data_IF_108435034893
#
_entry.id   IF_108435034893
#
_cell.length_a   1.000
_cell.length_b   1.000
_cell.length_c   1.000
_cell.angle_alpha   90.00
_cell.angle_beta   90.00
_cell.angle_gamma   90.00
#
_symmetry.space_group_name_H-M   'P 1'
#
loop_
_entity.id
_entity.type
_entity.pdbx_description
1 polymer ?
#
# COMPACT_ATOMS: atom_id res chain seq x y z
N UNK A 1 -12.36 54.55 26.88
CA UNK A 1 -12.81 53.08 26.28
C UNK A 1 -13.72 52.03 27.06
N UNK A 2 -13.65 52.12 28.49
CA UNK A 2 -14.47 51.13 29.96
C UNK A 2 -15.92 51.68 29.26
N UNK A 3 -16.59 53.01 28.34
CA UNK A 3 -18.15 52.87 28.87
C UNK A 3 -18.47 52.05 27.92
N UNK A 4 -17.91 51.33 27.06
CA UNK A 4 -18.54 50.11 26.45
C UNK A 4 -18.85 48.76 26.43
N UNK A 5 -18.36 48.62 27.50
CA UNK A 5 -18.75 47.25 28.48
C UNK A 5 -20.32 47.30 28.99
N UNK A 6 -20.67 48.31 29.68
CA UNK A 6 -22.03 48.25 30.47
C UNK A 6 -22.79 47.92 28.85
N UNK A 7 -22.97 48.26 27.72
CA UNK A 7 -23.96 47.49 26.47
C UNK A 7 -23.56 46.70 26.07
N UNK A 8 -22.08 45.65 26.42
CA UNK A 8 -21.75 44.39 25.90
C UNK A 8 -22.51 43.59 27.18
N UNK A 9 -22.60 44.09 27.92
CA UNK A 9 -23.34 42.73 29.39
C UNK A 9 -24.21 41.90 28.74
N UNK A 10 -25.56 42.87 28.34
CA UNK A 10 -26.61 41.96 27.73
C UNK A 10 -26.37 40.93 27.04
N UNK A 11 -25.32 41.48 25.73
CA UNK A 11 -25.17 40.75 24.50
C UNK A 11 -24.17 39.70 25.01
N UNK A 12 -23.53 39.44 25.79
CA UNK A 12 -22.35 38.93 26.10
C UNK A 12 -22.31 37.40 25.74
N UNK A 13 -23.53 36.89 25.66
CA UNK A 13 -23.73 35.61 25.43
C UNK A 13 -23.39 35.37 23.36
N UNK A 14 -24.28 36.49 23.03
CA UNK A 14 -24.55 36.58 21.57
C UNK A 14 -23.11 36.84 20.95
N UNK A 15 -22.52 37.44 21.38
CA UNK A 15 -20.78 37.93 21.59
C UNK A 15 -19.84 36.67 21.52
N UNK A 16 -19.95 35.82 22.68
CA UNK A 16 -19.28 34.59 22.77
C UNK A 16 -19.74 33.13 21.49
N UNK A 17 -20.86 33.39 21.12
CA UNK A 17 -21.50 32.64 20.76
C UNK A 17 -20.72 33.18 18.93
N UNK A 18 -20.42 34.31 18.57
CA UNK A 18 -20.21 34.58 17.37
C UNK A 18 -18.08 34.54 17.79
N UNK A 19 -18.22 34.89 18.52
CA UNK A 19 -16.34 34.17 18.49
C UNK A 19 -16.01 33.04 18.70
N UNK A 20 -16.86 31.76 19.38
CA UNK A 20 -17.05 30.53 18.83
C UNK A 20 -17.07 29.98 17.63
N UNK A 21 -18.05 30.58 16.44
CA UNK A 21 -18.60 30.19 15.57
C UNK A 21 -17.13 30.88 14.44
N UNK A 22 -16.48 32.16 14.68
CA UNK A 22 -15.21 32.52 14.38
C UNK A 22 -13.87 31.48 14.40
N UNK A 23 -13.72 31.01 15.53
CA UNK A 23 -13.20 29.64 15.40
C UNK A 23 -13.46 28.16 14.86
N UNK A 24 -14.42 28.18 15.05
CA UNK A 24 -15.05 27.08 14.06
C UNK A 24 -14.97 27.62 12.46
N UNK A 25 -15.07 28.70 11.99
CA UNK A 25 -15.12 28.83 10.72
C UNK A 25 -13.22 29.08 10.67
N UNK A 26 -12.35 29.24 11.22
CA UNK A 26 -10.84 29.69 10.89
C UNK A 26 -10.33 27.66 10.90
N UNK A 27 -11.12 27.49 11.65
CA UNK A 27 -11.07 25.54 11.64
C UNK A 27 -11.34 24.93 10.66
N UNK A 28 -11.85 25.28 10.07
CA UNK A 28 -12.19 24.66 8.79
C UNK A 28 -11.75 25.16 7.89
N UNK A 29 -11.56 26.83 7.88
CA UNK A 29 -10.49 27.52 6.13
C UNK A 29 -9.25 26.77 6.72
N UNK A 30 -8.94 26.32 7.82
CA UNK A 30 -7.02 25.50 8.04
C UNK A 30 -7.41 24.16 7.57
N UNK A 31 -8.32 23.20 7.68
CA UNK A 31 -8.79 21.72 7.24
C UNK A 31 -8.98 21.89 5.87
N UNK A 32 -9.26 22.99 5.08
CA UNK A 32 -9.50 23.02 3.61
C UNK A 32 -8.76 22.12 2.65
N UNK A 33 -7.18 22.53 3.00
CA UNK A 33 -6.06 22.50 2.28
C UNK A 33 -5.89 20.92 2.27
N UNK A 34 -5.93 20.30 3.57
CA UNK A 34 -5.93 18.92 3.91
C UNK A 34 -6.89 17.70 3.22
N UNK A 35 -8.18 18.32 3.11
CA UNK A 35 -9.51 17.40 2.58
C UNK A 35 -8.75 17.73 0.97
N UNK A 36 -8.56 18.82 0.26
CA UNK A 36 -8.05 18.58 -1.10
C UNK A 36 -6.73 17.74 -1.29
N UNK A 37 -5.55 17.93 -0.35
CA UNK A 37 -4.49 16.65 -0.70
C UNK A 37 -5.18 15.39 -0.63
N UNK A 38 -6.33 14.61 0.43
CA UNK A 38 -6.56 13.51 0.45
C UNK A 38 -7.24 13.25 -0.76
N UNK A 39 -8.28 14.31 -1.21
CA UNK A 39 -9.13 14.04 -2.41
C UNK A 39 -8.02 13.66 -4.14
N UNK A 40 -7.05 14.21 -4.31
CA UNK A 40 -6.22 14.44 -5.16
C UNK A 40 -4.86 13.42 -4.62
N UNK A 41 -4.72 13.51 -3.78
CA UNK A 41 -3.60 11.94 -3.20
C UNK A 41 -4.21 10.90 -3.18
N UNK A 42 -5.30 10.76 -2.35
CA UNK A 42 -5.61 9.10 -1.92
C UNK A 42 -6.39 9.06 -3.40
N UNK A 43 -7.36 10.28 -3.60
CA UNK A 43 -8.62 9.88 -4.40
C UNK A 43 -8.46 9.54 -6.10
N UNK A 44 -7.58 10.12 -6.20
CA UNK A 44 -7.55 10.66 -7.65
C UNK A 44 -6.31 9.43 -7.97
N UNK A 45 -5.23 10.27 -7.29
CA UNK A 45 -3.92 9.78 -8.19
C UNK A 45 -3.73 7.94 -7.77
N UNK A 46 -3.87 7.83 -6.90
CA UNK A 46 -3.59 6.38 -6.05
C UNK A 46 -5.43 5.30 -6.20
N UNK A 47 -6.35 6.36 -6.84
CA UNK A 47 -7.71 5.52 -7.41
C UNK A 47 -8.54 5.27 -6.16
N UNK A 48 -8.32 5.67 -4.58
CA UNK A 48 -9.02 5.45 -3.36
C UNK A 48 -8.17 4.60 -2.47
N UNK A 49 -7.25 4.01 -3.31
CA UNK A 49 -5.77 2.89 -1.89
C UNK A 49 -5.57 4.09 -0.45
N UNK A 50 -6.13 4.09 0.32
CA UNK A 50 -5.36 4.93 1.58
C UNK A 50 -4.47 4.44 2.06
N UNK A 51 -4.21 3.16 1.84
CA UNK A 51 -2.90 2.37 2.52
C UNK A 51 -2.52 1.26 1.31
N UNK A 52 -0.95 1.36 1.06
CA UNK A 52 -0.41 0.25 0.22
C UNK A 52 -0.60 -0.65 0.35
N UNK A 53 -0.60 -0.97 2.31
CA UNK A 53 -0.34 -2.11 2.76
C UNK A 53 -2.01 -3.25 2.53
N UNK A 54 -2.18 -4.33 1.66
CA UNK A 54 -3.28 -4.81 1.61
C UNK A 54 -3.93 -5.45 2.90
N UNK A 55 -5.56 -5.25 2.94
CA UNK A 55 -5.92 -6.23 3.94
C UNK A 55 -5.91 -7.50 3.78
N UNK A 56 -6.03 -7.78 2.86
CA UNK A 56 -6.21 -9.16 1.96
C UNK A 56 -5.24 -9.69 0.76
N UNK A 57 -4.84 -10.99 0.75
CA UNK A 57 -4.33 -11.18 -0.33
C UNK A 57 -4.19 -12.46 -0.42
N UNK A 58 -3.88 -13.12 -2.13
CA UNK A 58 -3.47 -14.56 -2.38
C UNK A 58 -2.57 -14.89 -2.02
N UNK A 59 -2.55 -16.18 -1.71
CA UNK A 59 -1.51 -16.89 -1.55
C UNK A 59 0.05 -16.99 -2.43
N UNK A 60 -0.72 -17.16 -4.13
CA UNK A 60 0.38 -16.84 -4.44
C UNK A 60 0.78 -15.23 -5.22
N UNK A 61 0.32 -14.33 -4.49
CA UNK A 61 0.46 -12.30 -4.41
C UNK A 61 1.25 -12.91 -3.59
N UNK A 62 1.17 -13.24 -2.19
CA UNK A 62 2.51 -12.96 -1.35
C UNK A 62 3.56 -13.85 -1.72
N UNK A 63 3.44 -15.17 -2.20
CA UNK A 63 5.07 -15.68 -2.41
C UNK A 63 5.11 -14.88 -4.13
N UNK A 64 5.07 -14.12 -4.64
CA UNK A 64 5.64 -13.60 -5.88
C UNK A 64 6.20 -12.17 -5.67
N UNK A 65 5.28 -11.60 -4.52
CA UNK A 65 6.19 -10.76 -3.39
C UNK A 65 7.58 -10.97 -2.60
N UNK A 66 7.33 -11.61 -2.03
CA UNK A 66 8.84 -12.21 -1.22
C UNK A 66 9.78 -12.51 -1.94
N UNK A 67 9.70 -12.62 -3.08
CA UNK A 67 10.45 -12.82 -4.02
C UNK A 67 11.69 -11.57 -4.23
N UNK A 68 11.05 -10.65 -3.60
CA UNK A 68 11.72 -8.86 -3.88
C UNK A 68 12.66 -8.66 -2.64
N UNK A 69 11.99 -9.74 -1.81
CA UNK A 69 12.48 -9.10 -0.52
C UNK A 69 13.73 -9.96 0.69
N UNK A 70 14.11 -8.91 0.65
CA UNK A 70 15.60 -9.50 2.32
C UNK A 70 14.70 -10.42 2.52
N UNK A 71 15.73 -11.38 3.80
CA UNK A 71 14.91 -12.49 4.71
C UNK A 71 14.22 -12.21 6.01
N UNK A 72 14.96 -10.43 6.45
CA UNK A 72 14.05 -10.22 7.36
C UNK A 72 13.26 -9.38 7.01
N UNK A 73 12.70 -8.92 5.83
CA UNK A 73 11.70 -8.35 5.59
C UNK A 73 10.59 -9.45 5.23
N UNK A 74 10.73 -10.51 4.76
CA UNK A 74 10.14 -11.44 4.05
C UNK A 74 9.47 -11.90 5.66
N UNK A 75 10.32 -12.04 6.56
CA UNK A 75 10.18 -12.71 8.03
C UNK A 75 9.17 -11.85 8.99
N UNK A 76 9.03 -9.98 8.30
CA UNK A 76 8.16 -9.55 9.34
C UNK A 76 7.08 -8.97 8.49
N UNK A 77 6.96 -9.43 7.22
CA UNK A 77 5.72 -9.17 6.29
C UNK A 77 5.45 -10.62 6.29
N UNK A 78 5.36 -11.81 6.64
CA UNK A 78 4.86 -12.69 7.44
C UNK A 78 4.14 -13.45 8.25
N UNK A 79 4.79 -12.72 9.38
CA UNK A 79 4.26 -12.37 10.18
C UNK A 79 3.44 -11.71 10.67
N UNK A 80 3.00 -10.69 9.69
CA UNK A 80 2.10 -9.60 9.72
C UNK A 80 0.68 -9.88 9.25
N UNK A 81 0.42 -11.41 8.89
CA UNK A 81 -0.53 -12.17 7.84
C UNK A 81 -1.26 -12.98 8.25
N UNK A 82 -2.26 -13.83 8.67
CA UNK A 82 -2.06 -14.64 8.95
C UNK A 82 -3.23 -15.67 7.40
N UNK A 83 -2.59 -16.87 7.32
CA UNK A 83 -2.98 -17.97 6.17
C UNK A 83 -4.13 -18.24 6.44
N UNK A 84 -5.58 -18.46 5.38
CA UNK A 84 -6.55 -19.05 6.36
C UNK A 84 -6.84 -20.37 4.84
N UNK A 85 -7.16 -20.66 4.94
CA UNK A 85 -7.37 -22.64 4.20
C UNK A 85 -8.87 -22.28 3.79
N UNK A 86 -8.90 -22.86 2.26
CA UNK A 86 -10.56 -23.52 2.31
C UNK A 86 -11.12 -24.71 3.04
N UNK A 87 -12.39 -24.19 3.75
CA UNK A 87 -12.65 -24.90 4.69
C UNK A 87 -11.81 -24.77 5.83
N UNK A 88 -11.83 -23.67 6.64
CA UNK A 88 -10.69 -23.60 8.06
C UNK A 88 -12.67 -23.10 8.61
N UNK A 89 -12.48 -23.85 9.69
CA UNK A 89 -13.99 -23.08 10.79
C UNK A 89 -13.40 -22.07 10.95
N UNK A 90 -12.25 -21.69 11.42
CA UNK A 90 -11.75 -20.29 11.74
C UNK A 90 -11.83 -18.91 10.97
N UNK A 91 -11.73 -19.46 9.25
CA UNK A 91 -12.09 -18.43 8.30
C UNK A 91 -13.81 -18.23 8.36
N UNK A 92 -14.52 -18.37 9.06
CA UNK A 92 -15.90 -17.97 9.25
C UNK A 92 -16.53 -16.89 8.61
N UNK A 93 -15.90 -15.28 9.42
CA UNK A 93 -15.94 -14.38 9.94
C UNK A 93 -15.72 -13.42 8.59
N UNK A 94 -14.38 -14.35 7.77
CA UNK A 94 -14.10 -13.82 6.75
C UNK A 94 -14.35 -14.02 5.29
N UNK A 95 -15.54 -15.01 5.39
CA UNK A 95 -15.59 -15.99 3.98
C UNK A 95 -16.66 -14.45 3.50
N UNK A 96 -17.43 -13.90 4.15
CA UNK A 96 -18.68 -13.08 3.18
C UNK A 96 -17.75 -11.73 2.94
N UNK A 97 -16.70 -11.45 3.34
CA UNK A 97 -15.41 -10.39 3.30
C UNK A 97 -14.96 -10.87 1.61
N UNK A 98 -14.32 -11.77 1.79
CA UNK A 98 -13.28 -12.52 0.93
C UNK A 98 -13.83 -13.66 0.52
N UNK A 99 -14.99 -13.52 -0.93
CA UNK A 99 -15.95 -14.90 -1.01
C UNK A 99 -14.81 -16.12 -1.93
N UNK A 100 -13.67 -15.57 -2.60
CA UNK A 100 -12.75 -16.49 -2.91
C UNK A 100 -11.83 -17.27 -2.10
N UNK A 101 -11.80 -17.24 -0.54
CA UNK A 101 -11.59 -18.19 0.50
C UNK A 101 -12.18 -19.46 0.29
N UNK A 102 -13.49 -19.54 -0.51
CA UNK A 102 -13.84 -21.10 -0.59
C UNK A 102 -13.24 -21.78 -1.36
N UNK A 103 -12.53 -21.14 -2.42
CA UNK A 103 -11.95 -21.72 -3.31
C UNK A 103 -10.11 -21.85 -3.12
N UNK A 104 -9.20 -20.53 -2.86
CA UNK A 104 -8.01 -20.67 -2.92
C UNK A 104 -7.93 -20.40 -1.46
N UNK A 105 -6.78 -20.54 -0.78
CA UNK A 105 -6.18 -19.91 -0.12
C UNK A 105 -5.71 -18.24 -0.08
N UNK A 106 -6.35 -17.35 1.46
CA UNK A 106 -6.01 -15.88 1.61
C UNK A 106 -5.32 -15.72 3.05
N UNK A 107 -4.34 -14.76 2.19
CA UNK A 107 -3.64 -14.27 3.80
C UNK A 107 -4.33 -13.19 4.17
N UNK A 108 -4.45 -12.65 5.24
CA UNK A 108 -5.52 -11.85 6.21
C UNK A 108 -4.29 -10.83 7.21
N UNK A 109 -4.28 -9.71 6.98
CA UNK A 109 -4.28 -8.72 7.80
C UNK A 109 -3.91 -8.91 8.99
N UNK A 110 -3.13 -8.72 10.09
CA UNK A 110 -3.40 -9.17 11.64
C UNK A 110 -3.68 -7.84 11.91
N UNK A 111 -4.30 -7.76 13.05
CA UNK A 111 -4.65 -6.56 13.87
C UNK A 111 -3.44 -6.14 14.41
N UNK A 112 -2.68 -4.85 13.73
CA UNK A 112 -1.84 -4.47 13.80
C UNK A 112 -1.72 -2.43 14.44
N UNK A 113 -0.61 -2.28 15.24
CA UNK A 113 -0.74 -0.82 15.11
C UNK A 113 0.20 -0.05 14.09
N UNK A 114 -0.34 1.33 14.18
CA UNK A 114 0.09 1.93 13.11
C UNK A 114 1.45 2.15 12.91
N UNK A 115 2.23 2.20 14.05
CA UNK A 115 3.55 2.19 13.80
C UNK A 115 4.30 0.44 12.97
N UNK A 116 3.65 -0.71 13.59
CA UNK A 116 4.06 -1.91 13.14
C UNK A 116 3.51 -1.88 11.64
N UNK A 117 2.50 -1.29 11.01
CA UNK A 117 1.77 -1.08 9.18
C UNK A 117 2.94 -0.55 9.04
N UNK A 118 3.06 0.60 9.16
CA UNK A 118 4.39 1.69 9.13
C UNK A 118 6.07 1.04 8.69
N UNK A 119 6.59 0.19 9.31
CA UNK A 119 7.56 -0.87 9.52
C UNK A 119 7.00 -1.83 8.03
N UNK A 120 5.57 -2.40 8.02
CA UNK A 120 5.62 -3.72 6.38
C UNK A 120 5.51 -2.92 5.63
N UNK A 121 5.04 -1.42 5.55
CA UNK A 121 4.61 -0.59 4.30
C UNK A 121 5.91 -0.75 3.18
N UNK A 122 6.92 -0.40 3.57
CA UNK A 122 8.06 -0.08 2.75
C UNK A 122 8.04 -1.12 1.76
N UNK A 123 8.91 -2.68 2.52
CA UNK A 123 8.71 -3.42 2.08
C UNK A 123 7.56 -4.22 0.88
N UNK A 124 6.42 -4.49 1.67
CA UNK A 124 5.56 -4.15 0.76
C UNK A 124 5.10 -3.91 -0.42
N UNK A 125 5.29 -2.00 -0.56
CA UNK A 125 5.10 -1.18 -1.56
C UNK A 125 5.81 -1.13 -2.73
N UNK A 126 6.94 -1.63 -2.00
CA UNK A 126 8.54 -1.57 -2.84
C UNK A 126 8.43 -3.17 -3.96
N UNK A 127 7.87 -4.27 -2.89
CA UNK A 127 7.50 -5.36 -3.94
C UNK A 127 6.23 -5.92 -4.68
N UNK A 128 5.42 -4.52 -4.68
CA UNK A 128 3.78 -4.58 -4.96
C UNK A 128 4.33 -3.75 -6.38
N UNK A 129 5.08 -3.07 -6.38
CA UNK A 129 5.65 -1.76 -7.49
C UNK A 129 6.34 -2.81 -8.38
N UNK A 130 6.96 -3.73 -8.36
CA UNK A 130 8.01 -5.11 -8.99
C UNK A 130 6.82 -5.79 -9.55
N UNK A 131 5.83 -6.81 -8.52
CA UNK A 131 5.38 -7.89 -9.23
C UNK A 131 4.20 -7.02 -10.44
N UNK A 132 3.67 -5.46 -10.30
CA UNK A 132 2.79 -4.50 -10.97
C UNK A 132 3.85 -4.38 -12.62
N UNK A 133 5.04 -4.44 -12.42
CA UNK A 133 5.83 -4.10 -13.37
C UNK A 133 5.98 -5.43 -14.56
N UNK A 134 6.45 -5.93 -13.58
CA UNK A 134 6.20 -7.71 -14.33
C UNK A 134 5.64 -8.17 -14.85
N UNK A 135 3.88 -7.91 -13.96
CA UNK A 135 2.77 -8.68 -14.66
C UNK A 135 2.40 -7.64 -15.80
N UNK A 136 2.60 -6.07 -16.05
CA UNK A 136 2.60 -5.34 -17.19
C UNK A 136 3.38 -5.38 -18.27
N UNK A 137 4.47 -6.52 -18.02
CA UNK A 137 5.75 -7.10 -19.31
C UNK A 137 4.86 -8.02 -19.58
N UNK A 138 4.18 -9.00 -18.95
CA UNK A 138 3.79 -10.30 -19.55
C UNK A 138 2.70 -10.23 -20.43
N UNK A 139 1.77 -9.10 -19.79
CA UNK A 139 0.62 -8.57 -20.31
C UNK A 139 0.73 -7.91 -21.89
N UNK A 140 1.65 -6.75 -21.42
CA UNK A 140 2.33 -6.04 -22.84
C UNK A 140 3.72 -5.91 -22.82
N UNK A 141 4.23 -7.27 -24.03
CA UNK A 141 5.52 -6.72 -24.19
C UNK A 141 6.16 -5.40 -24.94
N UNK A 142 5.55 -4.84 -25.01
CA UNK A 142 5.83 -3.48 -25.90
C UNK A 142 6.41 -2.49 -24.68
N UNK A 143 5.83 -2.85 -22.91
CA UNK A 143 6.39 -2.14 -21.80
C UNK A 143 7.89 -2.68 -21.45
N UNK A 144 7.75 -3.95 -21.87
CA UNK A 144 9.64 -4.23 -21.60
C UNK A 144 10.42 -3.27 -21.86
N UNK A 145 10.04 -2.34 -22.90
CA UNK A 145 10.83 -1.29 -23.21
C UNK A 145 11.24 -0.18 -22.31
N UNK A 146 10.28 0.24 -21.42
CA UNK A 146 10.35 0.93 -20.27
C UNK A 146 11.10 0.52 -19.20
N UNK A 147 10.55 -0.86 -18.66
CA UNK A 147 10.87 -1.12 -17.42
C UNK A 147 13.08 -1.79 -17.34
N UNK A 148 13.43 -2.40 -18.89
CA UNK A 148 15.01 -2.47 -19.05
C UNK A 148 16.08 -1.76 -18.11
N UNK A 149 15.29 -0.31 -18.30
CA UNK A 149 16.02 0.91 -17.21
C UNK A 149 16.06 0.40 -15.84
N UNK A 150 15.12 0.23 -15.43
CA UNK A 150 14.47 0.48 -13.72
C UNK A 150 15.21 -1.07 -13.17
N UNK A 151 14.95 -2.49 -14.16
CA UNK A 151 15.64 -3.59 -13.71
C UNK A 151 17.17 -3.71 -13.82
N UNK A 152 17.56 -2.60 -14.08
CA UNK A 152 19.25 -2.44 -14.90
C UNK A 152 19.32 -3.67 -15.85
N UNK A 153 19.20 -2.85 -16.70
CA UNK A 153 20.50 -3.40 -18.49
C UNK A 153 20.95 -4.45 -18.09
N UNK A 154 20.92 -5.78 -17.69
CA UNK A 154 21.52 -6.64 -17.94
C UNK A 154 21.56 -8.52 -17.12
N UNK A 155 20.66 -8.02 -15.52
CA UNK A 155 20.52 -8.84 -15.32
C UNK A 155 18.82 -9.93 -15.49
N UNK A 156 17.98 -8.89 -15.81
CA UNK A 156 16.85 -9.71 -16.41
C UNK A 156 16.51 -8.65 -17.78
N UNK A 157 16.63 -9.57 -18.92
CA UNK A 157 16.08 -8.87 -20.72
C UNK A 157 14.44 -9.29 -20.67
N UNK A 158 13.48 -8.45 -20.05
CA UNK A 158 12.33 -9.09 -20.78
C UNK A 158 11.77 -8.87 -21.73
N UNK A 159 12.67 -8.04 -23.20
CA UNK A 159 12.58 -8.19 -24.05
C UNK A 159 13.53 -9.04 -24.95
N UNK A 160 13.95 -9.86 -24.39
CA UNK A 160 14.50 -11.48 -24.95
C UNK A 160 13.37 -12.26 -24.95
N UNK A 161 12.13 -12.56 -24.06
CA UNK A 161 11.50 -13.76 -23.41
C UNK A 161 10.15 -13.69 -24.62
N UNK A 162 10.13 -14.94 -24.74
CA UNK A 162 9.21 -15.58 -25.19
C UNK A 162 7.99 -15.04 -24.90
N UNK A 163 6.47 -14.29 -25.52
CA UNK A 163 5.74 -13.83 -25.22
C UNK A 163 4.58 -15.11 -24.67
N UNK A 164 4.05 -15.03 -23.33
CA UNK A 164 3.24 -15.89 -22.71
C UNK A 164 4.54 -16.90 -21.68
N UNK A 165 5.53 -16.39 -21.48
CA UNK A 165 6.65 -17.00 -20.48
C UNK A 165 5.97 -16.54 -19.23
N UNK A 166 6.06 -17.28 -18.02
CA UNK A 166 5.59 -17.27 -16.63
C UNK A 166 7.62 -16.47 -16.34
N UNK A 167 7.34 -15.35 -15.72
CA UNK A 167 8.18 -14.13 -15.52
C UNK A 167 8.72 -14.94 -14.02
N UNK A 168 7.51 -15.36 -13.13
CA UNK A 168 7.40 -15.47 -11.87
C UNK A 168 8.25 -16.91 -11.47
N UNK A 169 7.76 -17.98 -12.52
CA UNK A 169 8.24 -19.22 -12.18
C UNK A 169 9.80 -19.37 -12.58
N UNK A 170 10.30 -18.09 -13.49
CA UNK A 170 11.52 -18.41 -14.12
C UNK A 170 12.32 -17.64 -12.55
N UNK A 171 11.72 -16.65 -11.91
CA UNK A 171 12.67 -16.19 -10.93
C UNK A 171 12.77 -17.20 -9.69
N UNK A 172 11.36 -17.53 -9.03
CA UNK A 172 11.80 -18.81 -8.15
C UNK A 172 12.86 -20.09 -8.85
N UNK A 173 13.07 -20.52 -9.91
CA UNK A 173 13.81 -20.74 -10.53
C UNK A 173 15.54 -20.51 -9.94
N UNK A 174 15.64 -19.26 -9.68
CA UNK A 174 17.01 -18.74 -9.66
C UNK A 174 17.52 -19.09 -8.48
N UNK A 175 19.12 -19.19 -8.54
CA UNK A 175 19.70 -19.37 -6.75
C UNK A 175 19.68 -18.18 -5.83
N UNK A 176 19.33 -18.65 -4.74
CA UNK A 176 19.26 -17.77 -3.75
C UNK A 176 20.45 -16.75 -4.11
N UNK A 177 21.26 -16.92 -4.28
CA UNK A 177 22.79 -15.61 -4.42
C UNK A 177 22.56 -14.75 -5.40
N UNK A 178 21.42 -15.28 -6.39
CA UNK A 178 21.19 -14.46 -7.76
C UNK A 178 19.24 -13.10 -7.08
N UNK A 179 18.83 -14.36 -6.62
CA UNK A 179 17.27 -13.29 -5.80
C UNK A 179 17.92 -12.65 -4.89
N UNK A 180 18.86 -12.81 -3.93
CA UNK A 180 19.52 -11.42 -2.98
C UNK A 180 19.78 -10.66 -3.78
N UNK A 181 20.62 -11.10 -4.87
CA UNK A 181 21.39 -9.67 -5.29
C UNK A 181 20.23 -8.90 -6.21
N UNK A 182 19.32 -9.22 -6.59
CA UNK A 182 18.07 -8.56 -7.20
C UNK A 182 17.25 -7.76 -6.12
N UNK A 183 17.33 -8.65 -5.00
CA UNK A 183 16.09 -7.19 -4.25
C UNK A 183 17.26 -6.18 -3.61
N UNK A 184 18.43 -6.31 -3.60
CA UNK A 184 19.51 -5.68 -2.61
C UNK A 184 19.37 -4.95 -4.23
N UNK A 185 19.62 -4.67 -4.85
CA UNK A 185 19.62 -3.71 -6.73
C UNK A 185 18.82 -3.25 -6.53
N UNK A 186 17.16 -3.27 -6.05
CA UNK A 186 16.02 -3.02 -6.02
C UNK A 186 15.80 -2.19 -5.04
N UNK A 187 16.63 -2.52 -3.87
CA UNK A 187 16.60 -1.64 -2.53
C UNK A 187 17.45 -0.22 -3.08
N UNK A 188 18.57 -0.57 -3.51
CA UNK A 188 19.50 0.43 -3.68
C UNK A 188 18.74 1.41 -4.99
N UNK A 189 18.08 1.35 -5.96
CA UNK A 189 16.66 2.02 -6.49
C UNK A 189 15.69 3.00 -6.22
N UNK A 190 15.33 2.31 -4.91
CA UNK A 190 14.58 2.79 -4.82
C UNK A 190 14.60 3.39 -2.93
N UNK A 191 15.54 3.47 -2.76
CA UNK A 191 16.39 4.33 -1.09
C UNK A 191 16.49 6.06 -1.96
#
# INVERSE_FOLDING_TARGET
MLRIRQYLKPYLGMFAAAVVLLFIQANLDLTLPDYLSRIVNTGIQQNGVENPVPEAMRQAAMERMVLFMSAEEETAVREAYTLYQPNDLTANPYKETYPLLADEPIYILNDLTEEEIAAIQPPISKALLVVSAIEQVMENPEAASQLGGAFGGGAFNPAALPPGTDLFALLERLPAAQRTALSERMNEQFA
#
